data_IF_480229769906
#
_entry.id   IF_480229769906
#
_cell.length_a   1.000
_cell.length_b   1.000
_cell.length_c   1.000
_cell.angle_alpha   90.00
_cell.angle_beta   90.00
_cell.angle_gamma   90.00
#
_symmetry.space_group_name_H-M   'P 1'
#
loop_
_entity.id
_entity.type
_entity.pdbx_description
1 polymer ?
#
# COMPACT_ATOMS: atom_id res chain seq x y z
N UNK A 1 -27.08 -47.29 -10.72
CA UNK A 1 -26.68 -46.82 -12.31
C UNK A 1 -27.76 -46.32 -12.70
N UNK A 2 -28.38 -45.70 -13.54
CA UNK A 2 -29.90 -44.94 -14.34
C UNK A 2 -30.32 -44.16 -13.34
N UNK A 3 -29.75 -43.04 -13.71
CA UNK A 3 -29.61 -41.46 -14.50
C UNK A 3 -30.72 -40.78 -14.23
N UNK A 4 -31.01 -39.66 -13.72
CA UNK A 4 -32.30 -39.07 -13.85
C UNK A 4 -32.07 -38.21 -14.62
N UNK A 5 -33.46 -38.23 -15.24
CA UNK A 5 -33.74 -37.67 -16.64
C UNK A 5 -34.92 -36.78 -16.04
N UNK A 6 -34.78 -35.43 -15.76
CA UNK A 6 -35.04 -34.60 -15.74
C UNK A 6 -36.34 -34.07 -17.03
N UNK A 7 -37.90 -34.42 -16.69
CA UNK A 7 -39.09 -34.49 -17.23
C UNK A 7 -39.17 -33.34 -17.76
N UNK A 8 -38.64 -32.78 -18.72
CA UNK A 8 -38.87 -31.08 -18.95
C UNK A 8 -40.31 -31.02 -19.68
N UNK A 9 -41.20 -30.80 -18.56
CA UNK A 9 -42.96 -30.52 -19.21
C UNK A 9 -42.88 -29.29 -20.09
N UNK A 10 -42.98 -29.74 -21.22
CA UNK A 10 -43.29 -28.83 -22.25
C UNK A 10 -44.70 -28.46 -22.83
N UNK A 11 -45.63 -27.22 -21.85
CA UNK A 11 -47.08 -27.18 -22.23
C UNK A 11 -47.26 -26.30 -23.35
N UNK A 12 -47.31 -26.78 -25.15
CA UNK A 12 -48.26 -26.19 -26.09
C UNK A 12 -49.36 -25.51 -25.61
N UNK A 13 -50.00 -24.42 -25.66
CA UNK A 13 -51.26 -24.24 -25.66
C UNK A 13 -51.84 -24.88 -27.04
N UNK A 14 -52.92 -26.16 -26.58
CA UNK A 14 -53.72 -26.65 -27.23
C UNK A 14 -55.21 -25.64 -27.18
N UNK A 15 -55.58 -25.02 -28.78
CA UNK A 15 -56.57 -24.12 -28.64
C UNK A 15 -57.52 -25.29 -29.01
N UNK A 16 -58.32 -25.92 -27.94
CA UNK A 16 -58.78 -27.17 -27.85
C UNK A 16 -60.53 -26.72 -27.40
N UNK A 17 -61.43 -26.17 -28.21
CA UNK A 17 -62.88 -25.18 -27.51
C UNK A 17 -63.95 -26.37 -26.84
N UNK A 18 -63.43 -27.45 -27.27
CA UNK A 18 -64.52 -28.63 -26.45
C UNK A 18 -63.57 -29.42 -25.32
N UNK A 19 -62.34 -29.20 -25.12
CA UNK A 19 -61.32 -29.78 -23.98
C UNK A 19 -62.02 -29.59 -22.68
N UNK A 20 -62.55 -28.53 -22.31
CA UNK A 20 -63.17 -28.02 -20.88
C UNK A 20 -64.22 -29.24 -20.75
N UNK A 21 -65.59 -28.89 -21.98
CA UNK A 21 -66.69 -29.43 -21.65
C UNK A 21 -66.49 -31.64 -21.34
N UNK A 22 -65.48 -31.61 -22.14
CA UNK A 22 -65.13 -32.96 -21.87
C UNK A 22 -64.76 -33.57 -20.54
N UNK A 23 -63.69 -32.57 -20.02
CA UNK A 23 -63.44 -32.85 -18.87
C UNK A 23 -64.07 -32.93 -17.12
N UNK A 24 -65.46 -31.76 -18.26
CA UNK A 24 -66.71 -31.40 -16.88
C UNK A 24 -67.11 -33.13 -16.67
N UNK A 25 -67.70 -33.59 -18.16
CA UNK A 25 -68.13 -35.13 -17.91
C UNK A 25 -67.85 -35.97 -17.34
N UNK A 26 -66.61 -36.14 -17.44
CA UNK A 26 -64.97 -37.15 -17.06
C UNK A 26 -65.28 -36.90 -15.21
N UNK A 27 -65.90 -36.14 -14.89
CA UNK A 27 -65.65 -35.98 -13.17
C UNK A 27 -64.51 -35.61 -13.12
N UNK A 28 -63.73 -34.33 -13.32
CA UNK A 28 -62.26 -34.51 -13.07
C UNK A 28 -62.45 -32.89 -12.28
N UNK A 29 -62.20 -33.52 -10.88
CA UNK A 29 -61.86 -31.94 -9.64
C UNK A 29 -60.75 -30.98 -10.15
N UNK A 30 -61.33 -30.40 -10.86
CA UNK A 30 -60.71 -28.85 -10.77
C UNK A 30 -59.98 -28.41 -9.84
N UNK A 31 -58.70 -28.52 -9.12
CA UNK A 31 -58.21 -28.05 -7.83
C UNK A 31 -57.08 -26.52 -8.48
N UNK A 32 -57.98 -25.39 -8.00
CA UNK A 32 -56.80 -24.17 -8.34
C UNK A 32 -56.08 -24.11 -7.00
N UNK A 33 -55.05 -24.58 -7.17
CA UNK A 33 -53.79 -23.82 -5.91
C UNK A 33 -53.56 -22.05 -6.12
N UNK A 34 -54.71 -21.72 -5.46
CA UNK A 34 -54.78 -20.04 -5.21
C UNK A 34 -53.78 -19.59 -4.64
N UNK A 35 -52.45 -19.50 -5.04
CA UNK A 35 -50.88 -18.80 -4.70
C UNK A 35 -51.56 -17.84 -3.51
N UNK A 36 -51.55 -18.04 -2.40
CA UNK A 36 -51.68 -17.00 -1.51
C UNK A 36 -50.48 -15.97 -1.63
N UNK A 37 -51.38 -14.78 -2.37
CA UNK A 37 -50.25 -13.81 -2.49
C UNK A 37 -50.13 -13.59 -1.11
N UNK A 38 -48.73 -13.33 -0.81
CA UNK A 38 -48.54 -12.57 0.58
C UNK A 38 -48.33 -11.20 0.23
N UNK A 39 -49.59 -10.60 1.31
CA UNK A 39 -49.28 -8.90 1.42
C UNK A 39 -48.54 -8.59 0.93
N UNK A 40 -48.23 -7.83 -0.13
CA UNK A 40 -47.45 -6.49 -0.63
C UNK A 40 -46.45 -6.23 0.58
N UNK A 41 -47.03 -5.39 1.62
CA UNK A 41 -46.51 -4.56 2.48
C UNK A 41 -45.88 -6.09 3.61
N UNK A 42 -46.21 -7.17 3.44
CA UNK A 42 -45.37 -7.81 4.49
C UNK A 42 -44.51 -8.27 3.71
N UNK A 43 -44.43 -8.55 2.54
CA UNK A 43 -43.22 -9.46 1.56
C UNK A 43 -41.86 -7.72 1.60
N UNK A 44 -42.62 -6.81 2.16
CA UNK A 44 -41.49 -5.51 2.36
C UNK A 44 -40.97 -5.61 2.84
N UNK A 45 -41.64 -5.69 4.50
CA UNK A 45 -41.30 -5.70 5.62
C UNK A 45 -40.06 -6.79 5.88
N UNK A 46 -40.38 -7.94 5.17
CA UNK A 46 -38.94 -9.07 4.99
C UNK A 46 -37.97 -8.84 4.65
N UNK A 47 -37.94 -7.86 3.88
CA UNK A 47 -36.66 -7.47 3.03
C UNK A 47 -35.93 -6.08 4.08
N UNK A 48 -36.70 -5.11 4.64
CA UNK A 48 -36.47 -3.73 4.83
C UNK A 48 -35.83 -4.21 6.75
N UNK A 49 -36.29 -5.27 7.11
CA UNK A 49 -36.18 -5.52 8.52
C UNK A 49 -34.47 -5.93 8.85
N UNK A 50 -33.98 -7.01 7.79
CA UNK A 50 -32.78 -7.65 7.65
C UNK A 50 -31.80 -6.64 7.66
N UNK A 51 -32.48 -5.75 6.71
CA UNK A 51 -31.41 -4.80 6.30
C UNK A 51 -31.30 -3.52 7.33
N UNK A 52 -32.34 -2.91 7.93
CA UNK A 52 -32.54 -1.89 9.43
C UNK A 52 -31.66 -2.75 10.27
N UNK A 53 -32.16 -4.15 10.60
CA UNK A 53 -31.48 -4.51 12.21
C UNK A 53 -29.21 -4.40 11.94
N UNK A 54 -28.92 -4.74 10.60
CA UNK A 54 -27.59 -4.64 10.19
C UNK A 54 -27.12 -3.32 10.07
N UNK A 55 -28.02 -2.33 10.02
CA UNK A 55 -27.73 -0.96 10.59
C UNK A 55 -27.58 -0.13 11.63
N UNK A 56 -28.64 -1.11 12.09
CA UNK A 56 -28.48 -0.44 13.55
C UNK A 56 -27.58 -1.17 14.42
N UNK A 57 -27.32 -2.47 14.25
CA UNK A 57 -26.40 -3.06 14.62
C UNK A 57 -24.90 -2.77 14.75
N UNK A 58 -24.75 -2.25 13.53
CA UNK A 58 -23.17 -1.49 12.95
C UNK A 58 -23.11 -0.09 13.64
N UNK A 59 -24.51 0.77 13.59
CA UNK A 59 -24.24 2.30 14.32
C UNK A 59 -23.97 1.86 15.78
N UNK A 60 -24.88 0.73 16.40
CA UNK A 60 -24.11 0.46 17.86
C UNK A 60 -22.91 0.22 18.39
N UNK A 61 -22.36 -1.10 17.05
CA UNK A 61 -20.81 -1.20 17.84
C UNK A 61 -20.06 0.01 16.93
N UNK A 62 -19.98 0.80 16.18
CA UNK A 62 -19.28 1.59 15.43
C UNK A 62 -19.49 2.85 16.32
N UNK A 63 -20.25 3.00 17.47
CA UNK A 63 -20.34 4.13 18.33
C UNK A 63 -19.75 2.90 19.82
N UNK A 64 -19.46 1.91 20.02
CA UNK A 64 -18.77 1.44 20.52
C UNK A 64 -17.16 1.57 20.41
N UNK A 65 -17.00 1.38 19.21
CA UNK A 65 -15.60 1.43 18.77
C UNK A 65 -15.05 2.78 18.32
N UNK A 66 -15.47 3.57 18.35
CA UNK A 66 -15.71 5.15 17.76
C UNK A 66 -15.22 5.67 19.30
N UNK A 67 -15.91 5.25 19.96
CA UNK A 67 -15.43 5.66 21.75
C UNK A 67 -14.02 5.09 22.38
N UNK A 68 -13.03 4.28 21.42
CA UNK A 68 -12.24 3.73 22.07
C UNK A 68 -10.89 3.24 21.01
N UNK A 69 -11.39 3.86 19.58
CA UNK A 69 -10.26 4.52 18.76
C UNK A 69 -10.89 5.10 17.91
N UNK A 70 -10.16 6.55 17.86
CA UNK A 70 -10.37 7.97 17.99
C UNK A 70 -10.47 7.98 15.92
N UNK A 71 -10.76 8.75 14.95
CA UNK A 71 -10.70 8.13 13.72
C UNK A 71 -11.59 7.23 12.48
N UNK A 72 -12.69 7.83 12.74
CA UNK A 72 -13.81 7.81 11.05
C UNK A 72 -13.31 8.74 9.79
N UNK A 73 -12.56 9.44 10.32
CA UNK A 73 -11.89 10.72 9.25
C UNK A 73 -10.42 9.56 8.35
N UNK A 74 -9.95 8.83 9.02
CA UNK A 74 -8.72 8.36 8.20
C UNK A 74 -9.07 6.62 6.98
N UNK A 75 -10.34 6.78 6.81
CA UNK A 75 -10.32 6.07 5.52
C UNK A 75 -9.86 6.32 4.09
N UNK A 76 -9.96 7.87 4.14
CA UNK A 76 -9.25 8.61 3.05
C UNK A 76 -7.58 8.40 2.77
N UNK A 77 -6.77 8.03 4.05
CA UNK A 77 -5.67 7.59 4.73
C UNK A 77 -4.73 6.87 3.48
N UNK A 78 -5.85 6.35 2.66
CA UNK A 78 -4.60 5.34 1.53
C UNK A 78 -4.08 5.71 0.58
N UNK A 79 -3.88 6.62 0.56
CA UNK A 79 -3.13 7.66 -0.32
C UNK A 79 -1.88 7.83 0.21
N UNK A 80 -1.35 8.26 1.17
CA UNK A 80 0.03 9.37 1.61
C UNK A 80 0.62 7.83 1.92
N UNK A 81 1.24 6.91 1.70
CA UNK A 81 2.64 6.51 1.55
C UNK A 81 3.58 6.90 2.76
N UNK A 82 3.26 6.77 3.97
CA UNK A 82 3.98 6.89 5.67
C UNK A 82 4.98 5.69 5.30
N UNK A 83 5.90 6.04 4.02
CA UNK A 83 6.82 5.27 4.54
C UNK A 83 7.67 5.71 5.65
N UNK A 84 8.07 4.18 6.27
CA UNK A 84 8.81 4.93 7.54
C UNK A 84 10.48 4.64 7.43
N UNK A 85 10.28 6.42 7.08
CA UNK A 85 11.58 7.02 6.59
C UNK A 85 12.59 6.75 7.92
N UNK A 86 13.30 5.31 7.75
CA UNK A 86 13.93 5.64 9.46
C UNK A 86 15.16 7.31 9.01
N UNK A 87 14.95 8.08 10.01
CA UNK A 87 15.49 8.77 10.09
C UNK A 87 16.03 8.33 11.37
N UNK A 88 17.24 8.10 11.25
CA UNK A 88 18.33 7.99 12.29
C UNK A 88 18.92 9.48 12.53
N UNK A 89 18.11 10.15 13.83
CA UNK A 89 18.63 11.06 14.05
C UNK A 89 20.45 11.56 14.18
N UNK A 90 21.17 10.51 14.75
CA UNK A 90 22.83 9.96 14.95
C UNK A 90 22.67 8.47 15.16
N UNK A 91 23.89 8.58 13.74
CA UNK A 91 23.87 7.07 13.81
C UNK A 91 25.04 6.54 14.73
N UNK A 92 25.67 7.36 15.83
CA UNK A 92 26.44 6.60 16.83
C UNK A 92 27.64 6.22 16.53
N UNK A 93 27.87 5.85 15.01
CA UNK A 93 28.94 5.76 14.53
C UNK A 93 29.85 6.48 14.34
N UNK A 94 31.55 6.79 14.22
CA UNK A 94 32.50 7.48 14.03
C UNK A 94 33.30 6.66 13.15
N UNK A 95 34.72 7.50 12.54
CA UNK A 95 35.59 7.01 11.53
C UNK A 95 36.80 6.21 12.53
N UNK A 96 36.38 6.12 13.92
CA UNK A 96 36.75 5.79 14.87
C UNK A 96 36.64 3.85 14.99
N UNK A 97 34.83 3.51 14.45
CA UNK A 97 34.53 2.48 14.20
C UNK A 97 35.14 1.57 12.86
N UNK A 98 35.11 2.61 12.01
CA UNK A 98 35.77 1.78 10.34
C UNK A 98 37.30 1.56 10.93
N UNK A 99 37.54 0.32 10.77
CA UNK A 99 39.04 0.16 10.78
C UNK A 99 39.13 -0.43 9.11
N UNK A 100 40.84 0.33 8.74
CA UNK A 100 41.16 0.33 7.63
C UNK A 100 40.80 1.42 6.58
N UNK A 101 40.48 1.11 4.90
CA UNK A 101 39.79 2.53 4.32
C UNK A 101 41.05 3.65 4.35
N UNK A 102 41.82 3.51 4.96
CA UNK A 102 42.34 5.01 5.01
C UNK A 102 42.32 6.34 4.00
N UNK A 103 42.54 5.38 2.94
CA UNK A 103 42.51 6.50 1.64
C UNK A 103 40.68 6.91 1.81
N UNK A 104 39.91 5.97 1.67
CA UNK A 104 38.27 6.25 1.70
C UNK A 104 38.06 7.07 2.97
N UNK A 105 38.77 6.93 3.62
CA UNK A 105 38.30 7.92 4.89
C UNK A 105 38.74 9.14 5.00
N UNK A 106 40.29 9.34 3.96
CA UNK A 106 40.62 10.85 3.97
C UNK A 106 39.55 11.51 2.55
N UNK A 107 39.03 10.85 1.50
CA UNK A 107 38.30 11.50 0.66
C UNK A 107 36.89 11.60 1.24
N UNK A 108 36.22 10.75 2.41
CA UNK A 108 35.40 11.25 2.79
C UNK A 108 35.29 12.39 3.69
N UNK A 109 36.26 12.32 4.34
CA UNK A 109 37.08 13.73 5.70
C UNK A 109 36.50 15.03 4.80
N UNK A 110 36.60 15.07 3.41
CA UNK A 110 36.49 16.53 2.87
C UNK A 110 34.95 16.37 2.71
N UNK A 111 34.19 15.93 2.76
CA UNK A 111 32.63 15.79 2.52
C UNK A 111 32.19 16.22 4.06
N UNK A 112 32.90 15.82 5.01
CA UNK A 112 32.23 15.98 6.45
C UNK A 112 32.88 17.58 6.73
N UNK A 113 34.13 17.98 6.58
CA UNK A 113 34.28 19.66 6.24
C UNK A 113 33.54 20.39 5.29
N UNK A 114 33.60 19.96 4.66
CA UNK A 114 32.23 20.52 3.65
C UNK A 114 30.95 20.69 4.33
N UNK A 115 30.44 19.40 4.80
CA UNK A 115 28.55 19.26 5.63
C UNK A 115 29.16 20.55 7.10
N UNK A 116 30.07 20.50 7.56
CA UNK A 116 30.45 21.76 8.74
C UNK A 116 30.39 23.24 8.44
N UNK A 117 31.40 23.92 7.47
CA UNK A 117 31.32 24.54 6.60
C UNK A 117 31.10 25.39 5.17
N UNK A 118 29.90 25.01 4.84
CA UNK A 118 29.70 25.03 3.88
C UNK A 118 29.65 26.46 2.32
N UNK A 119 29.80 27.41 3.43
CA UNK A 119 29.73 28.81 2.96
C UNK A 119 31.47 28.96 2.72
N UNK A 120 32.70 28.28 3.24
CA UNK A 120 33.46 28.60 2.98
C UNK A 120 34.25 27.82 1.73
N UNK A 121 34.16 26.45 1.03
CA UNK A 121 33.60 26.37 0.20
C UNK A 121 32.89 27.13 -1.49
N UNK A 122 31.60 27.82 -0.95
CA UNK A 122 30.90 28.69 -1.80
C UNK A 122 31.59 29.35 -1.86
N UNK A 123 32.42 30.37 -1.35
CA UNK A 123 33.01 32.18 -1.01
C UNK A 123 34.19 31.95 -2.04
N UNK A 124 35.07 30.73 -2.27
CA UNK A 124 35.99 30.14 -2.76
C UNK A 124 35.45 29.91 -4.53
N UNK A 125 34.22 29.74 -4.62
CA UNK A 125 33.65 28.57 -5.91
C UNK A 125 34.12 27.47 -6.47
N UNK A 126 34.05 26.84 -4.98
CA UNK A 126 34.24 25.77 -5.02
C UNK A 126 32.76 24.57 -5.50
N UNK A 127 32.63 24.33 -6.53
CA UNK A 127 31.53 22.84 -6.53
C UNK A 127 31.53 22.09 -5.86
N UNK A 128 30.54 21.89 -5.17
CA UNK A 128 29.98 21.23 -4.22
C UNK A 128 29.91 19.78 -4.73
N UNK A 129 30.33 18.45 -4.58
CA UNK A 129 30.07 17.13 -4.71
C UNK A 129 28.81 17.00 -4.29
N UNK A 130 28.12 16.52 -5.66
CA UNK A 130 26.32 16.28 -4.53
C UNK A 130 26.32 15.09 -4.31
N UNK A 131 26.99 13.97 -4.38
CA UNK A 131 27.23 12.97 -3.67
C UNK A 131 28.49 11.91 -4.51
N UNK A 132 28.65 10.62 -3.46
CA UNK A 132 29.57 9.57 -3.40
C UNK A 132 29.26 8.27 -4.18
N UNK A 133 29.55 8.06 -4.42
CA UNK A 133 29.41 6.14 -4.90
C UNK A 133 30.75 5.91 -4.31
N UNK A 134 30.25 4.58 -3.08
CA UNK A 134 30.81 3.72 -2.81
C UNK A 134 31.04 2.69 -3.40
N UNK A 135 32.27 2.18 -4.35
CA UNK A 135 32.16 0.58 -4.96
C UNK A 135 33.14 -0.27 -4.00
N UNK A 136 32.62 -1.42 -4.27
CA UNK A 136 33.52 -2.35 -3.17
C UNK A 136 32.60 -3.88 -3.15
N UNK A 137 33.27 -4.65 -3.28
CA UNK A 137 32.97 -5.91 -2.34
C UNK A 137 32.02 -5.97 -1.49
N UNK A 138 31.06 -7.37 -1.77
CA UNK A 138 29.98 -7.27 -0.55
C UNK A 138 30.87 -7.49 1.40
N UNK A 139 30.38 -6.79 2.19
CA UNK A 139 30.96 -6.95 3.69
C UNK A 139 32.32 -5.63 3.61
N UNK A 140 32.51 -4.72 2.58
CA UNK A 140 33.84 -3.89 3.00
C UNK A 140 33.73 -2.79 3.75
N UNK A 141 32.32 -2.99 4.40
CA UNK A 141 32.07 -2.17 5.17
C UNK A 141 31.10 -0.60 4.59
N UNK A 142 30.87 -0.52 3.45
CA UNK A 142 30.56 0.80 2.99
C UNK A 142 29.38 1.20 3.66
N UNK A 143 28.23 0.56 3.99
CA UNK A 143 27.24 1.55 5.06
C UNK A 143 27.80 1.65 6.06
N UNK A 144 28.76 0.96 6.91
CA UNK A 144 29.10 1.57 7.98
C UNK A 144 29.81 2.80 7.82
N UNK A 145 30.94 3.04 6.61
CA UNK A 145 31.68 4.21 6.40
C UNK A 145 30.32 4.93 6.02
N UNK A 146 29.17 5.20 5.39
CA UNK A 146 28.31 6.33 5.32
C UNK A 146 27.73 6.73 6.50
N UNK A 147 27.75 5.48 7.48
CA UNK A 147 27.08 5.83 8.96
C UNK A 147 28.14 6.92 9.41
N UNK A 148 29.55 6.22 9.23
CA UNK A 148 30.06 7.09 9.91
C UNK A 148 31.08 8.94 9.64
N UNK A 149 30.62 8.58 8.34
CA UNK A 149 30.51 10.07 8.05
C UNK A 149 29.59 11.18 8.56
N UNK A 150 28.33 10.20 8.63
CA UNK A 150 27.27 11.40 8.96
C UNK A 150 27.29 11.87 10.37
N UNK A 151 27.99 10.52 11.22
CA UNK A 151 28.21 10.76 12.93
C UNK A 151 29.18 11.64 13.42
N UNK A 152 30.66 11.89 12.25
CA UNK A 152 31.25 12.60 12.59
C UNK A 152 30.68 14.29 12.13
N UNK A 153 29.87 14.07 11.06
CA UNK A 153 29.34 15.26 10.51
C UNK A 153 28.28 16.04 11.50
N UNK A 154 27.85 14.73 12.35
CA UNK A 154 26.74 15.32 13.36
C UNK A 154 25.43 15.59 12.60
N UNK A 155 25.35 15.11 11.28
CA UNK A 155 23.94 15.42 10.66
C UNK A 155 22.95 14.38 10.14
N UNK A 156 21.75 14.30 10.13
CA UNK A 156 20.94 13.43 10.02
C UNK A 156 21.25 12.09 8.81
N UNK A 157 21.02 11.19 9.20
CA UNK A 157 21.04 9.96 8.53
C UNK A 157 19.93 9.24 7.60
N UNK A 158 19.61 9.71 6.47
CA UNK A 158 18.49 9.02 5.77
C UNK A 158 18.74 7.91 4.97
N UNK A 159 18.09 6.83 5.16
CA UNK A 159 18.78 5.41 4.47
C UNK A 159 17.24 5.03 3.79
N UNK A 160 18.07 4.12 2.76
CA UNK A 160 17.02 3.74 1.65
C UNK A 160 17.28 2.81 0.83
N UNK A 161 16.66 1.76 0.75
CA UNK A 161 17.62 0.47 0.26
C UNK A 161 16.77 0.66 -1.71
N UNK A 162 17.87 0.76 -2.27
CA UNK A 162 17.66 0.23 -3.61
C UNK A 162 16.52 -0.74 -4.17
N UNK A 163 16.11 -2.01 -3.55
CA UNK A 163 15.54 -2.75 -3.41
C UNK A 163 13.89 -2.36 -2.77
N UNK A 164 13.84 -1.25 -2.07
CA UNK A 164 12.20 -0.95 -1.65
C UNK A 164 11.54 0.02 -2.95
N UNK A 165 12.46 -0.02 -4.17
CA UNK A 165 12.02 0.70 -5.67
C UNK A 165 11.48 0.47 -6.07
N UNK A 166 11.77 -1.35 -6.29
CA UNK A 166 11.33 -2.03 -7.07
C UNK A 166 9.96 -3.17 -6.79
N UNK A 167 9.26 -2.31 -6.39
CA UNK A 167 7.75 -3.22 -5.86
C UNK A 167 7.09 -3.31 -6.94
N UNK A 168 6.22 -4.24 -6.35
CA UNK A 168 5.13 -4.88 -7.60
C UNK A 168 4.31 -3.58 -8.09
N UNK A 169 4.35 -3.13 -7.14
CA UNK A 169 2.99 -1.68 -7.44
C UNK A 169 3.59 -0.95 -8.22
N UNK A 170 3.44 -0.18 -9.29
CA UNK A 170 3.84 0.47 -10.26
C UNK A 170 3.93 2.16 -9.30
N UNK A 171 4.83 2.82 -9.09
CA UNK A 171 4.31 4.36 -9.45
C UNK A 171 4.87 4.40 -7.90
N UNK A 172 4.89 3.80 -6.56
CA UNK A 172 4.64 3.87 -5.17
C UNK A 172 6.42 3.73 -5.09
N UNK A 173 7.43 3.37 -5.50
CA UNK A 173 9.07 3.46 -5.40
C UNK A 173 9.19 4.60 -5.54
N UNK A 174 8.58 5.34 -6.96
CA UNK A 174 9.11 6.45 -7.12
C UNK A 174 8.36 7.71 -6.38
N UNK A 175 7.03 7.53 -6.00
CA UNK A 175 6.81 8.49 -4.91
C UNK A 175 7.43 8.88 -3.91
N UNK A 176 8.40 7.43 -2.99
CA UNK A 176 9.17 7.37 -1.90
C UNK A 176 10.17 8.14 -2.40
N UNK A 177 11.06 8.31 -3.67
CA UNK A 177 12.23 8.64 -4.16
C UNK A 177 11.64 10.64 -3.29
N UNK A 178 10.78 10.69 -3.95
CA UNK A 178 10.21 12.47 -4.29
C UNK A 178 10.11 12.65 -2.78
N UNK A 179 9.40 11.98 -1.90
CA UNK A 179 8.85 12.11 -0.58
C UNK A 179 10.35 11.87 0.10
N UNK A 180 11.48 11.22 0.09
CA UNK A 180 12.79 11.08 0.74
C UNK A 180 13.63 12.30 0.44
N UNK A 181 13.70 12.67 -0.88
CA UNK A 181 14.47 14.34 -0.69
C UNK A 181 13.83 15.09 -0.48
N UNK A 182 12.28 15.01 -0.61
CA UNK A 182 11.32 16.08 0.05
C UNK A 182 11.26 16.63 1.37
N UNK A 183 11.57 15.64 2.28
CA UNK A 183 12.03 15.61 4.10
C UNK A 183 13.50 15.83 4.22
N UNK A 184 14.09 15.35 3.26
CA UNK A 184 16.21 15.75 3.08
C UNK A 184 16.57 16.79 2.79
N UNK A 185 15.34 17.45 1.82
CA UNK A 185 15.51 18.88 2.06
C UNK A 185 15.30 20.30 3.25
N UNK A 186 14.15 19.47 4.00
CA UNK A 186 13.62 20.47 4.95
C UNK A 186 14.50 20.25 6.38
N UNK A 187 15.01 19.58 6.20
CA UNK A 187 16.39 18.61 7.57
C UNK A 187 17.66 19.11 6.93
N UNK A 188 17.95 19.92 5.89
CA UNK A 188 18.99 20.23 5.49
C UNK A 188 20.13 20.89 6.06
N UNK A 189 21.10 21.05 6.70
CA UNK A 189 22.90 19.79 6.07
C UNK A 189 22.06 18.54 6.72
N UNK A 190 21.88 17.50 5.36
CA UNK A 190 21.53 15.55 5.96
C UNK A 190 21.91 15.06 4.74
N UNK A 191 22.50 13.57 5.37
CA UNK A 191 22.89 12.78 4.42
C UNK A 191 21.98 11.72 4.15
N UNK A 192 21.60 11.09 2.32
CA UNK A 192 21.15 10.38 1.99
C UNK A 192 21.57 9.42 1.58
N UNK A 193 21.65 8.17 1.93
CA UNK A 193 22.37 6.88 1.70
C UNK A 193 21.38 6.10 1.02
N UNK A 194 21.70 5.81 -0.05
CA UNK A 194 21.10 4.77 -0.89
C UNK A 194 21.85 3.39 -0.82
N UNK A 195 21.50 2.24 -0.19
CA UNK A 195 22.19 0.89 -0.77
C UNK A 195 21.73 0.52 -1.95
N UNK A 196 22.11 -0.65 -2.21
CA UNK A 196 21.96 -1.35 -3.42
C UNK A 196 21.60 -0.44 -4.56
N UNK A 197 22.09 0.85 -4.70
CA UNK A 197 21.76 1.57 -6.18
C UNK A 197 21.82 0.83 -7.82
N UNK A 198 22.67 -0.08 -7.72
CA UNK A 198 22.37 -0.69 -8.69
C UNK A 198 21.13 -1.71 -9.15
N UNK A 199 20.40 -1.83 -8.35
CA UNK A 199 19.05 -2.23 -8.54
C UNK A 199 18.08 -1.61 -9.23
N UNK A 200 18.10 0.02 -9.53
CA UNK A 200 17.59 1.07 -10.00
C UNK A 200 18.60 1.58 -11.35
N UNK A 201 19.64 1.10 -11.43
CA UNK A 201 20.70 2.10 -12.33
C UNK A 201 20.47 1.08 -13.93
N UNK A 202 20.00 0.28 -14.07
CA UNK A 202 20.29 -0.54 -14.74
C UNK A 202 19.75 -0.07 -16.13
N UNK A 203 20.31 0.10 -17.35
CA UNK A 203 19.85 0.40 -18.50
C UNK A 203 18.87 -0.23 -18.59
N UNK A 204 17.62 0.95 -19.39
CA UNK A 204 16.18 0.18 -20.19
C UNK A 204 16.96 -0.69 -21.09
N UNK A 205 17.06 -1.71 -20.97
CA UNK A 205 17.06 -2.74 -22.48
C UNK A 205 16.10 -2.77 -23.14
N UNK A 206 16.43 -1.95 -24.39
CA UNK A 206 15.69 -1.75 -25.31
C UNK A 206 15.85 -3.13 -26.41
#
# INVERSE_FOLDING_TARGET
SSDGKEIIYVTGRVDDSGLVDRLYKSGVEFSQVIPKVNSPLLSLLNWILPLALFIGVGQLLAGRMAGKMGGMGNAMAFGSSKAKIYVEAQTGKSFADVAGEDEAKEALQEIVEFLHNPGKYTEIGATVPKGALLVGPPGTGKTLLAKAVAGESKVPFFSISGSEFVEMFVGMGAARVRDLFKQAKEKAPCIVFIDEIDTIGKSRNA
#
